data_IF_446541035841
#
_entry.id   IF_446541035841
#
_cell.length_a   1.000
_cell.length_b   1.000
_cell.length_c   1.000
_cell.angle_alpha   90.00
_cell.angle_beta   90.00
_cell.angle_gamma   90.00
#
_symmetry.space_group_name_H-M   'P 1'
#
loop_
_entity.id
_entity.type
_entity.pdbx_description
1 polymer ?
#
# COMPACT_ATOMS: atom_id res chain seq x y z
N UNK A 1 10.10 15.69 17.95
CA UNK A 1 9.51 15.50 16.92
C UNK A 1 8.54 15.05 16.75
N UNK A 2 8.08 14.76 15.54
CA UNK A 2 6.66 14.15 14.92
C UNK A 2 7.68 12.82 13.95
N UNK A 3 7.16 11.56 14.32
CA UNK A 3 7.66 10.60 13.29
C UNK A 3 6.88 10.74 11.84
N UNK A 4 6.95 10.50 10.57
CA UNK A 4 6.46 10.09 9.71
C UNK A 4 6.62 9.01 9.04
N UNK A 5 5.73 7.46 9.43
CA UNK A 5 6.36 6.47 8.01
C UNK A 5 5.11 6.77 7.07
N UNK A 6 5.83 7.25 5.80
CA UNK A 6 5.03 6.88 4.23
C UNK A 6 5.19 5.45 3.44
N UNK A 7 4.21 5.39 3.19
CA UNK A 7 3.65 4.44 2.21
C UNK A 7 2.46 4.27 1.35
N UNK A 8 2.35 5.52 1.30
CA UNK A 8 0.83 5.80 0.52
C UNK A 8 1.03 7.35 -0.17
N UNK A 9 -0.12 7.95 -1.08
CA UNK A 9 0.19 9.33 -1.84
C UNK A 9 -0.85 10.05 -0.44
N UNK A 10 -1.48 9.65 0.94
CA UNK A 10 -2.19 10.36 1.49
C UNK A 10 -1.44 10.64 2.76
N UNK A 11 0.05 9.67 2.77
CA UNK A 11 1.15 10.08 3.75
C UNK A 11 1.90 10.88 3.18
N UNK A 12 1.57 11.14 1.82
CA UNK A 12 2.38 12.55 1.15
C UNK A 12 1.69 13.98 1.68
N UNK A 13 0.14 13.77 1.31
CA UNK A 13 -0.45 14.62 1.97
C UNK A 13 -0.55 15.17 3.69
N UNK A 14 -0.04 14.39 4.25
CA UNK A 14 -0.24 14.52 5.89
C UNK A 14 1.37 15.25 6.11
N UNK A 15 2.08 14.39 5.19
CA UNK A 15 3.26 15.18 5.32
C UNK A 15 3.08 16.93 5.43
N UNK A 16 2.52 17.15 3.94
CA UNK A 16 2.10 18.32 3.39
C UNK A 16 1.33 19.25 4.19
N UNK A 17 0.34 18.23 4.92
CA UNK A 17 -0.60 19.72 6.43
C UNK A 17 0.49 19.91 7.40
N UNK A 18 1.10 19.03 7.78
CA UNK A 18 2.34 18.86 8.92
C UNK A 18 3.17 20.17 8.37
N UNK A 19 3.36 20.12 7.53
CA UNK A 19 5.05 21.55 6.85
C UNK A 19 4.04 22.58 7.14
N UNK A 20 2.65 23.06 6.99
CA UNK A 20 2.08 24.43 7.47
C UNK A 20 2.06 24.64 8.82
N UNK A 21 2.70 23.63 9.97
CA UNK A 21 2.87 24.28 11.12
C UNK A 21 4.08 23.69 11.60
N UNK A 22 4.88 22.51 11.21
CA UNK A 22 6.65 22.19 11.20
C UNK A 22 7.19 21.87 10.58
N UNK A 23 8.58 21.76 10.95
CA UNK A 23 9.20 21.10 9.99
C UNK A 23 10.54 19.97 10.62
N UNK A 24 9.91 20.12 12.03
CA UNK A 24 10.51 18.99 13.18
C UNK A 24 10.26 17.67 12.96
N UNK A 25 10.14 16.72 11.70
CA UNK A 25 10.06 16.00 10.91
C UNK A 25 11.06 14.76 11.07
N UNK A 26 10.89 13.42 11.72
CA UNK A 26 11.48 12.97 10.68
C UNK A 26 10.81 11.68 9.94
N UNK A 27 11.34 11.26 8.75
CA UNK A 27 10.14 10.83 7.79
C UNK A 27 10.65 9.33 7.81
N UNK A 28 10.31 8.15 7.10
CA UNK A 28 10.66 7.11 6.83
C UNK A 28 10.49 6.64 5.68
N UNK A 29 10.64 6.14 4.52
CA UNK A 29 10.14 5.55 3.60
C UNK A 29 10.75 4.04 3.26
N UNK A 30 10.16 3.12 2.82
CA UNK A 30 11.23 1.60 2.65
C UNK A 30 11.86 1.90 1.59
N UNK A 31 11.81 2.80 0.68
CA UNK A 31 12.86 2.57 -0.42
C UNK A 31 13.65 4.00 -1.23
N UNK A 32 14.67 3.79 -1.75
CA UNK A 32 15.08 5.35 -1.98
C UNK A 32 14.36 6.22 -3.03
N UNK A 33 13.04 5.64 -4.18
CA UNK A 33 12.22 5.98 -4.77
C UNK A 33 11.13 6.58 -3.80
N UNK A 34 10.72 6.68 -2.45
CA UNK A 34 9.85 7.00 -1.32
C UNK A 34 10.43 8.03 -1.06
N UNK A 35 11.74 8.67 -1.23
CA UNK A 35 12.72 9.48 -0.63
C UNK A 35 12.66 10.23 -1.80
N UNK A 36 12.79 9.89 -2.51
CA UNK A 36 12.99 10.67 -4.32
C UNK A 36 11.26 11.81 -4.62
N UNK A 37 10.25 11.02 -4.22
CA UNK A 37 8.95 11.80 -3.94
C UNK A 37 8.89 12.97 -3.52
N UNK A 38 9.69 13.46 -2.24
CA UNK A 38 9.53 13.87 -1.03
C UNK A 38 10.49 15.32 -1.14
N UNK A 39 11.35 15.34 -2.46
CA UNK A 39 12.21 16.60 -2.47
C UNK A 39 11.43 17.91 -2.31
N UNK A 40 10.13 18.05 -2.58
CA UNK A 40 9.93 19.27 -2.63
C UNK A 40 9.30 19.45 -1.04
N UNK A 41 9.14 18.64 -0.17
CA UNK A 41 8.91 18.35 1.39
C UNK A 41 9.17 18.90 1.93
N UNK A 42 9.17 19.58 3.49
CA UNK A 42 10.12 19.99 4.48
C UNK A 42 10.12 18.88 6.11
N UNK A 43 11.67 18.30 6.20
CA UNK A 43 11.62 17.09 6.95
C UNK A 43 13.09 17.79 7.70
N UNK A 44 13.05 17.47 8.75
CA UNK A 44 14.25 17.44 9.52
C UNK A 44 15.30 16.02 9.05
N UNK A 45 14.89 15.11 9.13
CA UNK A 45 15.51 13.55 8.62
C UNK A 45 14.88 12.84 8.11
N UNK A 46 15.53 12.14 7.01
CA UNK A 46 15.00 11.42 6.33
C UNK A 46 15.75 10.02 6.18
N UNK A 47 14.41 8.95 6.21
CA UNK A 47 15.09 7.30 6.56
C UNK A 47 14.56 7.45 4.94
N UNK A 48 15.30 6.29 4.29
CA UNK A 48 14.68 5.55 2.73
C UNK A 48 15.19 3.73 2.59
N UNK A 49 15.14 3.74 4.27
CA UNK A 49 15.31 1.76 4.01
C UNK A 49 14.25 1.49 5.49
N UNK A 50 13.79 -0.07 4.56
CA UNK A 50 12.91 -0.55 5.99
C UNK A 50 13.48 -0.69 7.56
N UNK A 51 12.88 -0.13 8.26
CA UNK A 51 13.31 -0.57 9.69
C UNK A 51 12.49 -1.66 10.18
N UNK A 52 12.92 -1.98 11.50
CA UNK A 52 12.36 -3.24 12.33
C UNK A 52 12.23 -2.89 13.09
N UNK A 53 11.70 -3.24 14.66
CA UNK A 53 10.90 -2.83 16.07
C UNK A 53 12.71 -2.08 16.72
N UNK A 54 13.96 -2.34 16.29
CA UNK A 54 14.92 -2.16 17.16
C UNK A 54 15.28 -1.24 16.36
N UNK A 55 15.62 -0.74 14.98
CA UNK A 55 15.68 0.61 14.06
C UNK A 55 14.27 1.36 14.38
N UNK A 56 13.30 1.42 15.01
CA UNK A 56 12.81 2.06 15.30
C UNK A 56 12.47 2.66 16.26
N UNK A 57 12.90 2.04 17.63
CA UNK A 57 13.59 2.56 18.76
C UNK A 57 14.99 3.36 18.89
N UNK A 58 15.62 2.88 17.91
CA UNK A 58 17.00 3.95 17.98
C UNK A 58 16.58 4.82 17.78
N UNK A 59 16.00 5.24 16.10
CA UNK A 59 15.35 6.75 15.87
C UNK A 59 14.61 7.62 16.45
N UNK A 60 13.82 6.80 17.39
CA UNK A 60 12.67 7.46 18.37
C UNK A 60 13.86 8.48 19.34
N UNK A 61 14.38 7.05 20.08
CA UNK A 61 15.52 7.72 21.17
C UNK A 61 16.71 9.12 20.54
N UNK A 62 17.00 8.89 19.43
CA UNK A 62 18.09 9.68 18.88
C UNK A 62 17.63 11.00 18.65
N UNK A 63 16.43 10.68 18.40
CA UNK A 63 15.78 12.13 17.78
C UNK A 63 14.44 12.88 18.18
N UNK A 64 14.52 12.07 19.87
CA UNK A 64 13.11 12.09 20.57
C UNK A 64 12.27 12.80 19.95
N UNK A 65 11.77 11.74 19.45
CA UNK A 65 10.11 11.66 18.35
C UNK A 65 9.16 10.93 19.96
N UNK A 66 7.95 12.07 19.83
CA UNK A 66 7.66 12.54 21.01
C UNK A 66 5.78 11.23 20.08
N UNK A 67 5.63 11.25 18.85
CA UNK A 67 4.57 10.73 17.92
C UNK A 67 5.33 9.77 16.62
N UNK A 68 4.47 9.10 16.62
CA UNK A 68 4.96 8.58 15.17
C UNK A 68 3.20 8.48 14.59
N UNK A 69 3.23 8.83 13.45
CA UNK A 69 2.25 8.85 12.62
C UNK A 69 2.34 7.65 11.23
N UNK A 70 2.21 6.47 11.47
CA UNK A 70 1.75 5.30 10.66
C UNK A 70 0.86 5.52 9.09
N UNK A 71 1.68 6.13 8.14
CA UNK A 71 0.78 5.88 6.70
C UNK A 71 1.37 5.17 5.62
N UNK A 72 1.92 4.14 6.50
CA UNK A 72 1.77 3.15 5.30
C UNK A 72 0.70 2.25 4.57
N UNK A 73 1.28 0.83 3.79
CA UNK A 73 0.18 0.84 3.18
C UNK A 73 -0.54 0.08 4.05
N UNK A 74 -2.18 -0.29 3.57
CA UNK A 74 -3.05 -1.40 4.57
C UNK A 74 -2.41 -2.86 4.36
N UNK A 75 -1.66 -2.59 3.52
CA UNK A 75 -1.35 -4.47 3.59
C UNK A 75 0.43 -4.66 3.61
N UNK A 76 1.54 -3.48 4.29
CA UNK A 76 2.13 -3.37 4.66
C UNK A 76 2.21 -3.72 6.54
N UNK A 77 2.28 -4.94 6.77
CA UNK A 77 1.49 -5.14 8.38
C UNK A 77 2.39 -5.25 9.12
N UNK A 78 3.52 -5.83 8.65
CA UNK A 78 4.60 -5.97 9.25
C UNK A 78 5.71 -4.78 10.23
N UNK A 79 5.48 -3.59 9.24
CA UNK A 79 6.17 -1.95 9.70
C UNK A 79 5.31 -1.61 10.77
N UNK A 80 4.41 -1.91 10.10
CA UNK A 80 3.06 -1.35 11.26
C UNK A 80 3.22 -2.24 12.32
N UNK A 81 3.50 -3.54 12.67
CA UNK A 81 3.65 -4.07 14.14
C UNK A 81 4.88 -3.74 14.60
N UNK A 82 5.73 -3.60 13.73
CA UNK A 82 7.14 -2.77 14.11
C UNK A 82 7.19 -1.79 15.05
N UNK A 83 6.28 -0.37 14.47
CA UNK A 83 6.23 0.72 14.83
C UNK A 83 5.28 0.86 16.31
N UNK A 84 4.30 -0.37 16.24
CA UNK A 84 3.46 -0.22 17.59
C UNK A 84 4.32 -0.94 18.83
N UNK A 85 4.84 -1.75 17.74
CA UNK A 85 6.04 -2.25 19.38
C UNK A 85 6.83 -1.34 20.03
N UNK A 86 7.51 -0.60 19.02
CA UNK A 86 8.67 0.49 18.94
C UNK A 86 7.97 1.68 20.04
N UNK A 87 6.82 2.26 19.34
CA UNK A 87 5.86 3.15 20.00
C UNK A 87 5.65 2.57 21.68
N UNK A 88 5.18 1.41 21.89
CA UNK A 88 4.93 0.84 23.09
C UNK A 88 5.95 0.92 24.05
N UNK A 89 7.52 0.48 24.02
CA UNK A 89 8.40 0.38 24.48
C UNK A 89 9.34 1.70 24.61
N UNK A 90 8.88 2.49 23.82
CA UNK A 90 9.63 3.83 24.61
C UNK A 90 8.32 4.60 24.91
N UNK A 91 7.26 4.34 24.93
CA UNK A 91 6.11 5.32 25.24
C UNK A 91 5.64 6.33 25.13
N UNK A 92 5.63 6.38 23.48
CA UNK A 92 5.25 7.44 22.92
C UNK A 92 3.88 6.83 22.23
N UNK A 93 3.55 7.81 21.46
CA UNK A 93 2.16 8.30 20.86
C UNK A 93 2.46 7.55 19.57
N UNK A 94 0.97 6.54 19.28
CA UNK A 94 0.70 5.89 17.87
C UNK A 94 -0.15 6.63 17.29
N UNK A 95 0.09 7.14 16.09
CA UNK A 95 -1.34 7.13 15.44
C UNK A 95 -1.12 6.53 14.12
N UNK A 96 -2.20 5.96 13.15
CA UNK A 96 -2.43 5.01 12.30
C UNK A 96 -3.51 5.94 11.23
N UNK A 97 -2.59 6.49 9.81
CA UNK A 97 -3.96 6.69 9.01
C UNK A 97 -4.05 5.60 8.07
N UNK A 98 -5.22 5.11 7.67
CA UNK A 98 -5.60 4.53 7.43
C UNK A 98 -6.65 4.36 6.12
N UNK A 99 -6.91 4.33 5.13
CA UNK A 99 -7.90 4.77 4.04
C UNK A 99 -9.36 4.06 4.24
N UNK A 100 -10.35 4.10 4.54
CA UNK A 100 -11.34 3.09 4.02
C UNK A 100 -11.21 2.41 2.99
N UNK A 101 -11.54 1.15 3.36
CA UNK A 101 -12.13 0.11 1.97
C UNK A 101 -12.98 0.56 1.31
N UNK A 102 -13.09 0.13 0.32
CA UNK A 102 -14.60 0.48 -0.63
C UNK A 102 -14.94 -0.65 -1.55
N UNK A 103 -14.47 -2.08 -0.76
CA UNK A 103 -15.33 -3.29 -0.95
C UNK A 103 -16.90 -3.46 -0.50
N UNK A 104 -17.12 -2.98 0.37
CA UNK A 104 -18.68 -2.41 0.75
C UNK A 104 -19.36 -2.59 -0.51
N UNK A 105 -19.16 -1.15 -1.35
CA UNK A 105 -19.97 -0.64 -2.37
C UNK A 105 -19.82 -2.18 -3.95
N UNK A 106 -18.98 -2.91 -3.51
CA UNK A 106 -19.18 -3.90 -5.03
C UNK A 106 -19.36 -5.13 -4.25
N UNK A 107 -20.25 -5.60 -2.66
CA UNK A 107 -20.35 -6.51 -2.21
C UNK A 107 -21.36 -7.36 -3.25
N UNK A 108 -22.34 -6.37 -3.54
CA UNK A 108 -23.71 -7.55 -4.56
C UNK A 108 -23.24 -8.34 -6.20
N UNK A 109 -21.65 -7.48 -6.90
CA UNK A 109 -21.10 -8.21 -7.94
C UNK A 109 -20.80 -9.68 -7.47
N UNK A 110 -21.26 -10.69 -8.41
CA UNK A 110 -21.20 -11.67 -8.17
C UNK A 110 -19.65 -12.29 -8.76
N UNK A 111 -19.28 -11.34 -9.48
CA UNK A 111 -17.74 -11.49 -9.97
C UNK A 111 -16.60 -10.64 -9.92
N UNK A 112 -16.98 -10.05 -8.95
CA UNK A 112 -16.16 -10.13 -7.41
C UNK A 112 -15.79 -10.76 -6.61
N UNK A 113 -14.98 -11.33 -6.01
CA UNK A 113 -14.38 -12.58 -5.41
C UNK A 113 -13.53 -11.77 -4.28
N UNK A 114 -13.76 -11.87 -3.24
CA UNK A 114 -12.55 -11.40 -2.04
C UNK A 114 -12.11 -13.09 -1.53
N UNK A 115 -10.99 -12.69 -1.27
CA UNK A 115 -10.21 -13.73 -0.78
C UNK A 115 -9.38 -13.44 0.26
N UNK A 116 -8.82 -14.40 1.28
CA UNK A 116 -8.42 -13.83 2.31
C UNK A 116 -7.28 -13.86 2.47
N UNK A 117 -6.57 -14.68 1.36
CA UNK A 117 -4.92 -14.36 1.51
C UNK A 117 -4.47 -15.12 0.44
N UNK A 118 -3.10 -15.25 -0.34
CA UNK A 118 -2.90 -15.94 -1.39
C UNK A 118 -3.27 -17.64 -1.34
N UNK A 119 -3.63 -18.30 -0.62
CA UNK A 119 -4.07 -20.00 -0.43
C UNK A 119 -5.55 -20.03 -0.83
N UNK A 120 -6.31 -19.40 -0.01
CA UNK A 120 -7.40 -18.96 -0.83
C UNK A 120 -7.45 -18.88 -2.58
N UNK A 121 -6.35 -17.63 -2.83
CA UNK A 121 -6.65 -16.87 -4.22
C UNK A 121 -6.20 -18.12 -5.31
N UNK A 122 -5.34 -18.85 -4.69
CA UNK A 122 -4.81 -20.14 -5.28
C UNK A 122 -5.99 -20.93 -5.28
N UNK A 123 -6.35 -21.63 -4.69
CA UNK A 123 -7.52 -22.72 -4.98
C UNK A 123 -8.72 -21.94 -5.91
N UNK A 124 -9.29 -20.52 -6.04
CA UNK A 124 -10.29 -20.09 -6.70
C UNK A 124 -9.39 -19.85 -8.23
N UNK A 125 -8.00 -19.57 -8.52
CA UNK A 125 -7.68 -19.58 -9.49
C UNK A 125 -7.58 -20.62 -10.76
N UNK A 126 -7.54 -22.07 -9.74
CA UNK A 126 -7.59 -22.80 -10.50
C UNK A 126 -8.65 -23.52 -11.32
N UNK A 127 -10.14 -22.59 -11.11
CA UNK A 127 -11.17 -22.49 -11.68
C UNK A 127 -11.45 -21.93 -13.24
N UNK A 128 -10.25 -20.86 -13.00
CA UNK A 128 -10.33 -19.75 -14.20
C UNK A 128 -9.79 -20.20 -15.39
N UNK A 129 -10.28 -20.29 -16.53
CA UNK A 129 -9.83 -20.29 -18.07
C UNK A 129 -9.93 -19.26 -18.40
N UNK A 130 -8.56 -19.11 -18.92
CA UNK A 130 -8.08 -18.24 -19.98
C UNK A 130 -6.71 -17.06 -19.13
N UNK A 131 -6.45 -16.00 -19.80
CA UNK A 131 -5.38 -15.30 -18.80
C UNK A 131 -5.81 -13.88 -17.79
N UNK A 132 -5.03 -13.86 -16.99
CA UNK A 132 -4.93 -13.11 -15.78
C UNK A 132 -4.26 -11.78 -15.51
N UNK A 133 -4.63 -10.84 -15.37
CA UNK A 133 -3.80 -9.71 -14.77
C UNK A 133 -3.47 -9.46 -13.17
N UNK A 134 -2.20 -9.60 -13.14
CA UNK A 134 -2.03 -9.38 -11.62
C UNK A 134 -1.77 -7.83 -11.08
N UNK A 135 -2.37 -7.44 -10.72
CA UNK A 135 -2.48 -6.01 -9.96
C UNK A 135 -1.93 -5.24 -8.59
N UNK A 136 -1.55 -6.65 -8.19
CA UNK A 136 -1.18 -6.65 -7.33
C UNK A 136 0.23 -6.29 -6.44
N UNK A 137 1.26 -6.11 -7.91
CA UNK A 137 2.71 -5.35 -7.85
C UNK A 137 3.47 -6.15 -7.18
N UNK A 138 4.89 -6.28 -7.24
CA UNK A 138 6.15 -7.27 -7.09
C UNK A 138 6.72 -7.60 -5.98
N UNK A 139 5.90 -6.99 -4.51
CA UNK A 139 6.24 -7.34 -3.60
C UNK A 139 6.60 -9.38 -3.26
N UNK A 140 4.66 -9.50 -3.58
CA UNK A 140 4.65 -10.91 -2.82
C UNK A 140 4.36 -11.64 -4.61
N UNK A 141 4.86 -11.41 -5.55
CA UNK A 141 4.75 -11.75 -6.77
C UNK A 141 5.31 -13.20 -7.27
N UNK A 142 6.46 -13.61 -6.10
CA UNK A 142 6.76 -14.96 -5.80
C UNK A 142 5.80 -16.13 -5.43
N UNK A 143 4.74 -15.42 -4.37
CA UNK A 143 3.62 -16.32 -4.26
C UNK A 143 2.86 -16.66 -5.44
N UNK A 144 2.43 -15.20 -6.32
CA UNK A 144 1.58 -16.03 -7.48
C UNK A 144 2.62 -16.93 -8.44
N UNK A 145 3.88 -16.53 -9.00
CA UNK A 145 4.85 -18.20 -9.55
C UNK A 145 4.49 -19.11 -8.88
N UNK A 146 4.62 -19.30 -7.48
CA UNK A 146 5.00 -20.19 -6.81
C UNK A 146 3.72 -21.54 -7.16
N UNK A 147 2.61 -20.18 -7.35
CA UNK A 147 1.04 -21.46 -7.49
C UNK A 147 1.35 -22.46 -8.63
N UNK A 148 2.04 -21.97 -10.01
CA UNK A 148 2.29 -22.61 -10.77
C UNK A 148 1.10 -22.76 -11.88
N UNK A 149 0.67 -22.06 -11.79
CA UNK A 149 -0.96 -21.41 -12.86
C UNK A 149 -0.80 -21.99 -14.23
N UNK A 150 -1.69 -23.35 -14.94
CA UNK A 150 -1.46 -23.25 -16.19
C UNK A 150 -2.02 -21.79 -17.16
N UNK A 151 -2.50 -20.70 -16.50
CA UNK A 151 -3.07 -19.88 -16.90
C UNK A 151 -1.97 -18.88 -17.17
N UNK A 152 -1.76 -18.06 -18.16
CA UNK A 152 -1.06 -17.18 -18.55
C UNK A 152 -1.19 -15.95 -17.71
N UNK A 153 0.02 -15.56 -17.00
CA UNK A 153 -0.60 -14.84 -15.90
C UNK A 153 0.82 -12.91 -16.42
N UNK A 154 -0.17 -11.72 -16.65
CA UNK A 154 0.47 -11.13 -16.90
C UNK A 154 0.75 -9.84 -15.75
N UNK A 155 2.02 -9.34 -15.62
CA UNK A 155 2.10 -9.06 -14.34
C UNK A 155 2.56 -7.21 -14.57
N UNK A 156 1.34 -6.58 -13.59
CA UNK A 156 1.88 -5.04 -13.71
C UNK A 156 2.47 -4.78 -12.57
N UNK A 157 3.50 -4.15 -12.57
CA UNK A 157 4.95 -3.59 -11.73
C UNK A 157 5.39 -1.97 -11.89
N UNK A 158 5.53 -1.81 -10.91
CA UNK A 158 6.46 -0.34 -11.02
C UNK A 158 7.66 -1.06 -11.76
N UNK A 159 8.07 0.20 -12.85
CA UNK A 159 9.25 -0.17 -13.75
C UNK A 159 10.58 0.64 -13.25
N UNK A 160 10.47 -0.01 -12.27
CA UNK A 160 11.79 0.05 -11.83
C UNK A 160 13.27 -0.82 -11.95
N UNK A 161 14.53 -0.57 -11.81
CA UNK A 161 15.11 -1.90 -12.36
C UNK A 161 15.39 -3.38 -11.99
N UNK A 162 15.01 -2.47 -10.38
CA UNK A 162 15.28 -3.40 -9.48
C UNK A 162 14.10 -4.40 -9.23
N UNK A 163 12.86 -3.93 -9.68
CA UNK A 163 11.87 -4.74 -9.64
C UNK A 163 11.47 -5.31 -11.24
N UNK A 164 11.75 -4.86 -11.99
CA UNK A 164 11.91 -5.37 -13.28
C UNK A 164 12.82 -7.07 -13.25
N UNK A 165 14.32 -6.68 -12.79
CA UNK A 165 15.53 -8.17 -12.43
C UNK A 165 14.41 -8.69 -11.73
N UNK A 166 13.97 -8.45 -10.96
CA UNK A 166 13.18 -9.60 -9.70
C UNK A 166 11.98 -10.01 -10.35
N UNK A 167 11.00 -9.86 -11.34
CA UNK A 167 10.58 -10.40 -11.76
C UNK A 167 11.05 -11.40 -13.16
N UNK A 168 12.25 -10.55 -13.87
CA UNK A 168 12.99 -11.89 -14.50
C UNK A 168 13.57 -13.29 -13.81
N UNK A 169 14.95 -12.58 -12.80
CA UNK A 169 15.01 -13.56 -12.32
C UNK A 169 14.17 -14.98 -11.72
N UNK A 170 12.66 -14.45 -11.11
CA UNK A 170 11.95 -15.07 -10.97
C UNK A 170 11.39 -15.93 -12.50
N UNK A 171 11.40 -16.10 -13.14
CA UNK A 171 11.09 -16.56 -14.49
C UNK A 171 9.98 -16.08 -15.18
N UNK A 172 9.79 -14.71 -14.79
CA UNK A 172 8.21 -13.61 -15.81
C UNK A 172 9.19 -13.74 -17.11
N UNK A 173 8.60 -13.93 -17.93
CA UNK A 173 8.20 -13.80 -19.25
C UNK A 173 8.39 -11.99 -19.80
N UNK A 174 9.20 -11.62 -20.61
CA UNK A 174 9.40 -9.98 -20.83
C UNK A 174 7.65 -9.88 -21.51
N UNK A 175 7.07 -10.61 -22.34
CA UNK A 175 5.53 -10.10 -22.73
C UNK A 175 4.87 -10.64 -21.67
N UNK A 176 5.05 -11.07 -21.01
CA UNK A 176 3.87 -10.84 -19.28
C UNK A 176 4.66 -9.76 -18.28
N UNK A 177 5.14 -9.04 -18.75
CA UNK A 177 5.25 -7.47 -17.83
C UNK A 177 4.79 -6.47 -18.34
N UNK A 178 4.06 -5.66 -17.20
CA UNK A 178 3.93 -4.05 -17.49
C UNK A 178 4.14 -3.51 -16.89
N UNK A 179 5.27 -2.42 -17.18
CA UNK A 179 6.05 -1.78 -16.41
C UNK A 179 5.41 -0.67 -16.43
N UNK A 180 4.38 -0.01 -15.63
CA UNK A 180 3.87 1.27 -15.63
C UNK A 180 3.23 2.03 -13.47
N UNK A 181 3.40 3.18 -13.71
CA UNK A 181 3.51 3.74 -12.55
C UNK A 181 1.96 4.56 -12.26
N UNK A 182 1.33 3.70 -11.60
CA UNK A 182 0.29 3.66 -11.22
C UNK A 182 -0.07 4.90 -9.95
N UNK A 183 -1.27 5.62 -9.74
CA UNK A 183 -3.03 4.49 -10.41
C UNK A 183 -3.01 4.25 -11.78
N UNK A 184 -3.95 3.37 -12.22
CA UNK A 184 -4.42 3.69 -13.59
C UNK A 184 -5.90 3.61 -13.97
N UNK A 185 -6.14 4.69 -14.78
CA UNK A 185 -7.33 5.07 -15.32
C UNK A 185 -8.55 3.58 -14.92
N UNK A 186 -9.03 4.25 -15.39
CA UNK A 186 -10.42 2.99 -15.85
C UNK A 186 -10.56 2.54 -17.52
N UNK A 187 -10.44 3.01 -18.35
CA UNK A 187 -10.04 3.53 -19.73
C UNK A 187 -8.68 2.55 -20.13
N UNK A 188 -7.70 2.69 -19.06
CA UNK A 188 -6.59 1.60 -19.69
C UNK A 188 -6.60 0.43 -18.48
N UNK A 189 -7.16 0.02 -17.58
CA UNK A 189 -7.69 -1.14 -17.20
C UNK A 189 -8.19 -1.94 -18.20
N UNK A 190 -9.22 -1.17 -19.04
CA UNK A 190 -10.17 -2.05 -19.76
C UNK A 190 -9.08 -2.00 -20.91
N UNK A 191 -8.39 -0.96 -21.69
CA UNK A 191 -7.35 -1.98 -22.47
C UNK A 191 -6.44 -3.13 -22.43
N UNK A 192 -5.74 -2.78 -20.96
CA UNK A 192 -5.33 -3.85 -20.91
C UNK A 192 -5.98 -5.35 -20.60
N UNK A 193 -7.26 -5.38 -20.38
CA UNK A 193 -8.19 -6.44 -20.34
C UNK A 193 -8.18 -7.29 -21.68
N UNK A 194 -8.24 -6.11 -22.24
CA UNK A 194 -8.68 -6.39 -24.43
C UNK A 194 -7.04 -7.08 -24.79
N UNK A 195 -6.16 -5.86 -24.39
CA UNK A 195 -4.92 -6.30 -25.05
C UNK A 195 -4.74 -7.91 -24.79
N UNK A 196 -4.70 -8.18 -23.49
CA UNK A 196 -4.48 -9.91 -23.22
C UNK A 196 -5.18 -10.82 -22.91
N UNK A 197 -6.83 -10.65 -23.63
CA UNK A 197 -7.99 -11.32 -23.39
C UNK A 197 -7.86 -11.79 -21.95
N UNK A 198 -7.97 -11.24 -21.06
CA UNK A 198 -7.81 -11.42 -19.75
C UNK A 198 -9.24 -12.12 -19.07
N UNK A 199 -9.53 -13.01 -18.23
CA UNK A 199 -10.34 -13.15 -18.22
C UNK A 199 -10.47 -13.31 -16.68
N UNK A 200 -9.27 -12.88 -16.15
CA UNK A 200 -9.45 -12.45 -14.32
C UNK A 200 -8.70 -11.48 -13.82
N UNK A 201 -8.46 -10.60 -13.11
CA UNK A 201 -7.82 -9.87 -12.45
C UNK A 201 -7.59 -9.92 -11.00
N UNK A 202 -6.29 -9.89 -10.14
CA UNK A 202 -6.01 -9.95 -9.02
C UNK A 202 -5.48 -8.98 -8.40
N UNK A 203 -6.30 -8.21 -7.51
CA UNK A 203 -5.63 -7.07 -6.66
C UNK A 203 -6.03 -7.06 -5.23
N UNK A 204 -5.24 -5.92 -4.73
CA UNK A 204 -5.30 -5.56 -3.15
C UNK A 204 -6.72 -4.70 -3.24
N UNK A 205 -7.47 -4.03 -2.21
CA UNK A 205 -7.75 -3.58 -1.71
C UNK A 205 -7.06 -2.32 -1.43
N UNK A 206 -6.75 -1.91 -2.12
CA UNK A 206 -5.78 -0.15 -1.66
C UNK A 206 -7.03 0.97 -1.67
N UNK A 207 -8.03 1.05 -2.09
CA UNK A 207 -8.68 1.71 -2.05
C UNK A 207 -8.94 3.08 -2.75
N UNK A 208 -9.53 3.49 -2.90
CA UNK A 208 -9.78 4.74 -3.66
C UNK A 208 -8.45 5.46 -4.25
N UNK A 209 -7.39 5.79 -3.36
CA UNK A 209 -6.62 6.65 -4.09
C UNK A 209 -5.49 5.76 -4.56
N UNK A 210 -6.02 4.32 -4.33
CA UNK A 210 -4.90 3.07 -4.85
C UNK A 210 -5.60 2.50 -6.63
N UNK A 211 -6.42 3.26 -6.84
CA UNK A 211 -7.32 2.90 -8.23
C UNK A 211 -7.99 1.49 -8.25
N UNK A 212 -8.25 1.16 -6.46
CA UNK A 212 -9.38 -0.36 -6.83
C UNK A 212 -10.50 0.26 -7.53
N UNK A 213 -11.37 1.17 -7.35
CA UNK A 213 -12.26 1.71 -7.89
C UNK A 213 -12.48 1.51 -9.36
N UNK A 214 -11.21 1.89 -10.12
CA UNK A 214 -11.22 2.00 -11.36
C UNK A 214 -10.71 0.34 -11.59
N UNK A 215 -10.45 -0.19 -11.30
CA UNK A 215 -10.09 -1.82 -11.45
C UNK A 215 -11.53 -2.76 -11.55
N UNK A 216 -12.46 -1.89 -10.34
CA UNK A 216 -13.13 -3.11 -10.03
C UNK A 216 -14.53 -2.43 -10.77
N UNK A 217 -14.68 -1.62 -11.81
CA UNK A 217 -15.32 -0.88 -12.12
C UNK A 217 -15.00 -1.07 -14.14
N UNK A 218 -13.70 -1.42 -13.70
CA UNK A 218 -13.55 -2.37 -15.39
C UNK A 218 -13.50 -3.65 -15.53
N UNK A 219 -13.63 -4.55 -14.32
CA UNK A 219 -13.70 -5.87 -14.26
C UNK A 219 -15.37 -6.31 -14.47
N UNK A 220 -16.21 -5.34 -13.32
CA UNK A 220 -17.75 -5.51 -13.82
C UNK A 220 -18.16 -5.27 -15.56
N UNK A 221 -18.09 -3.92 -15.88
CA UNK A 221 -18.00 -3.44 -17.17
C UNK A 221 -17.50 -4.40 -18.66
N UNK A 222 -16.83 -5.16 -18.35
CA UNK A 222 -15.66 -5.92 -18.98
C UNK A 222 -16.53 -7.35 -18.90
N UNK A 223 -17.12 -8.07 -17.72
CA UNK A 223 -17.44 -9.08 -17.56
C UNK A 223 -16.46 -10.00 -17.26
N UNK A 224 -15.38 -9.27 -16.14
CA UNK A 224 -14.29 -10.68 -16.28
C UNK A 224 -14.44 -11.31 -14.30
N UNK A 225 -13.72 -11.89 -14.00
CA UNK A 225 -13.75 -11.73 -12.74
C UNK A 225 -12.31 -11.12 -11.98
N UNK A 226 -13.14 -11.07 -10.81
CA UNK A 226 -12.25 -9.47 -9.67
C UNK A 226 -11.74 -10.49 -8.25
N UNK A 227 -10.49 -11.02 -8.24
CA UNK A 227 -10.07 -11.70 -7.04
C UNK A 227 -9.65 -10.51 -5.96
N UNK A 228 -9.84 -10.05 -5.02
CA UNK A 228 -9.63 -9.19 -4.18
C UNK A 228 -9.34 -9.40 -2.78
N UNK A 229 -7.79 -9.34 -2.67
CA UNK A 229 -7.14 -10.33 -1.77
C UNK A 229 -7.69 -9.32 -0.66
N UNK A 230 -8.08 -9.20 0.86
CA UNK A 230 -8.61 -8.96 1.65
C UNK A 230 -7.58 -8.38 2.52
N UNK A 231 -7.49 -7.09 3.34
CA UNK A 231 -6.63 -6.73 4.34
C UNK A 231 -6.84 -7.23 5.23
N UNK A 232 -5.39 -7.50 6.29
CA UNK A 232 -5.32 -8.18 7.73
C UNK A 232 -6.20 -7.40 8.42
N UNK A 233 -6.92 -7.63 9.41
CA UNK A 233 -7.69 -7.09 10.78
C UNK A 233 -6.95 -6.94 11.32
N UNK A 234 -6.02 -6.08 11.78
CA UNK A 234 -5.28 -4.98 12.79
C UNK A 234 -6.00 -4.17 13.52
N UNK A 235 -5.37 -4.83 15.19
CA UNK A 235 -6.70 -3.97 15.87
C UNK A 235 -5.66 -2.64 15.87
N UNK A 236 -5.45 -1.49 15.22
CA UNK A 236 -4.61 -0.36 16.16
C UNK A 236 -4.98 0.64 16.39
N UNK A 237 -4.56 1.03 17.87
CA UNK A 237 -5.23 2.12 19.25
C UNK A 237 -6.31 3.15 18.52
N UNK A 238 -5.20 4.21 17.95
CA UNK A 238 -5.84 5.42 17.72
C UNK A 238 -5.46 5.42 15.87
N UNK A 239 -6.78 4.85 15.21
CA UNK A 239 -7.03 4.93 13.67
C UNK A 239 -7.68 6.22 13.62
N UNK A 240 -7.58 6.54 12.30
CA UNK A 240 -7.83 7.92 11.56
C UNK A 240 -8.30 7.52 10.01
N UNK A 241 -9.50 7.61 9.31
CA UNK A 241 -9.54 7.45 8.17
C UNK A 241 -9.66 8.58 7.47
N UNK A 242 -9.54 10.24 8.07
CA UNK A 242 -9.75 10.96 7.94
C UNK A 242 -8.58 11.84 8.02
N UNK A 243 -7.79 12.72 7.24
CA UNK A 243 -6.53 13.21 7.02
C UNK A 243 -6.34 14.47 7.97
N UNK A 244 -8.00 15.25 7.97
CA UNK A 244 -8.28 16.50 8.89
C UNK A 244 -8.51 16.19 10.08
N UNK A 245 -9.28 15.02 10.68
CA UNK A 245 -9.30 14.88 11.81
C UNK A 245 -7.77 14.28 12.71
N UNK A 246 -7.16 13.54 11.99
CA UNK A 246 -5.35 13.45 12.27
C UNK A 246 -4.66 14.42 12.65
N UNK A 247 -4.95 15.28 11.88
CA UNK A 247 -4.49 16.58 12.04
C UNK A 247 -4.38 17.98 12.99
N UNK A 248 -6.30 17.68 12.89
CA UNK A 248 -6.90 18.09 14.69
C UNK A 248 -6.26 18.21 15.90
N UNK A 249 -6.25 16.33 15.59
CA UNK A 249 -5.66 15.71 16.82
C UNK A 249 -4.55 15.89 17.35
N UNK A 250 -2.96 15.82 16.32
CA UNK A 250 -1.93 16.36 16.56
C UNK A 250 -1.72 17.90 17.22
N UNK A 251 -2.34 19.07 16.39
CA UNK A 251 -2.58 20.53 16.60
C UNK A 251 -2.69 20.14 18.22
N UNK A 252 -4.06 19.56 18.39
CA UNK A 252 -4.31 19.65 20.03
C UNK A 252 -3.35 19.28 20.83
N UNK A 253 -2.83 18.00 20.70
CA UNK A 253 -1.66 17.26 21.94
C UNK A 253 -0.54 18.36 21.93
N UNK A 254 -0.36 18.77 20.40
CA UNK A 254 0.88 19.88 20.95
C UNK A 254 0.43 21.34 21.47
N UNK A 255 -1.06 21.41 21.60
CA UNK A 255 -1.42 22.97 22.64
C UNK A 255 -1.52 22.19 23.81
N UNK A 256 -1.74 21.26 24.07
CA UNK A 256 -1.79 21.09 25.70
C UNK A 256 -0.73 21.08 26.82
N UNK A 257 0.49 20.47 25.28
CA UNK A 257 1.99 21.16 26.26
C UNK A 257 2.47 21.86 26.96
N UNK A 258 1.74 23.13 26.36
CA UNK A 258 2.07 24.47 26.64
C UNK A 258 0.98 25.34 27.57
N UNK A 259 -0.17 24.25 28.22
CA UNK A 259 -0.79 24.56 29.34
C UNK A 259 0.01 24.18 30.57
#
# INVERSE_FOLDING_TARGET
MIGVVLGTSEGRKILQKLNEFTEDIFVSTATKYGGELLEEYKYKILNTSPLDTLGFIDVIEKNNIELIIDSSHPYAVDVSKNIMEACKKCNILYYRYERPSIMREFKDYKNIISVKDYDELEEKLRSVKGNILDTTGSKNIDKIINMKLKNRVIHRVLPSSAVIKKCIDLGVKIDDLIGIKGPTSYELNKAFIKEYDAKAMIMKDSGIAGGTYEKLKAIIDMNIQGFVIERENINYENKFTDIDKLINQIKGEKYEKYK
#
